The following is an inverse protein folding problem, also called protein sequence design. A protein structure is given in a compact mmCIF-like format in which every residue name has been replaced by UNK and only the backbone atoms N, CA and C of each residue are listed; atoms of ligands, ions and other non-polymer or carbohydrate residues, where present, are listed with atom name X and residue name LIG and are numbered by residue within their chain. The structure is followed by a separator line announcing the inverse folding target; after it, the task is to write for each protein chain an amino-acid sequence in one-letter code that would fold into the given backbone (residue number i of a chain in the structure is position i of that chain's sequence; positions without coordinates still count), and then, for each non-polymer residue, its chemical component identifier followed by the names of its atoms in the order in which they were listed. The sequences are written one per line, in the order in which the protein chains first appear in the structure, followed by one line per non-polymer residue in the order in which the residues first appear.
data_IF_254662597581
#
_entry.id   IF_254662597581
#
_cell.length_a   1.000
_cell.length_b   1.000
_cell.length_c   1.000
_cell.angle_alpha   90.00
_cell.angle_beta   90.00
_cell.angle_gamma   90.00
#
_symmetry.space_group_name_H-M   'P 1'
#
loop_
_entity.id
_entity.type
_entity.pdbx_description
1 polymer ?
#
# COMPACT_ATOMS: atom_id res chain seq x y z
N UNK A 1 -34.94 -49.73 43.58
CA UNK A 1 -34.74 -49.37 41.86
C UNK A 1 -34.09 -47.88 41.72
N UNK A 2 -33.16 -47.43 41.54
CA UNK A 2 -31.88 -46.37 41.15
C UNK A 2 -32.19 -46.22 40.42
N UNK A 3 -33.05 -44.80 39.48
CA UNK A 3 -32.63 -44.09 38.29
C UNK A 3 -31.61 -43.19 38.67
N UNK A 4 -30.43 -43.79 37.85
CA UNK A 4 -29.23 -42.50 37.55
C UNK A 4 -29.71 -42.10 36.62
N UNK A 5 -29.59 -40.21 36.71
CA UNK A 5 -29.55 -39.40 35.95
C UNK A 5 -28.19 -38.99 35.84
N UNK A 6 -27.65 -38.90 33.90
CA UNK A 6 -26.79 -38.80 33.27
C UNK A 6 -26.79 -37.44 33.17
N UNK A 7 -25.85 -36.23 33.87
CA UNK A 7 -25.95 -34.95 33.37
C UNK A 7 -24.80 -35.14 32.12
N UNK A 8 -25.20 -34.79 31.19
CA UNK A 8 -24.26 -34.37 29.72
C UNK A 8 -23.86 -32.79 29.77
N UNK A 9 -22.73 -32.51 30.30
CA UNK A 9 -22.16 -31.23 30.16
C UNK A 9 -21.63 -30.63 28.65
N UNK A 10 -22.50 -30.30 28.32
CA UNK A 10 -22.14 -29.81 26.93
C UNK A 10 -21.51 -28.64 26.72
N UNK A 11 -20.17 -28.99 26.13
CA UNK A 11 -18.66 -28.06 26.64
C UNK A 11 -18.59 -27.47 25.02
N UNK A 12 -19.50 -25.71 25.28
CA UNK A 12 -19.44 -24.73 24.00
C UNK A 12 -18.12 -24.66 23.62
N UNK A 13 -17.75 -24.81 22.45
CA UNK A 13 -16.62 -24.71 21.81
C UNK A 13 -17.24 -23.05 21.26
N UNK A 14 -16.66 -22.07 22.63
CA UNK A 14 -16.56 -20.75 21.72
C UNK A 14 -15.71 -20.51 20.93
N UNK A 15 -15.46 -20.57 19.63
CA UNK A 15 -14.47 -20.58 18.50
C UNK A 15 -14.55 -18.92 18.49
N UNK A 16 -13.32 -18.66 19.32
CA UNK A 16 -13.03 -16.88 18.84
C UNK A 16 -12.62 -16.72 17.51
N UNK A 17 -13.27 -15.61 16.79
CA UNK A 17 -12.57 -15.72 15.46
C UNK A 17 -12.19 -14.61 15.58
N UNK A 18 -10.62 -14.31 15.68
CA UNK A 18 -9.62 -13.77 15.54
C UNK A 18 -9.87 -12.64 14.57
N UNK A 19 -10.47 -12.25 14.49
CA UNK A 19 -10.57 -10.76 13.34
C UNK A 19 -9.17 -10.01 13.15
N UNK A 20 -8.39 -10.35 12.36
CA UNK A 20 -7.22 -9.72 12.08
C UNK A 20 -7.55 -8.46 11.72
N UNK A 21 -7.96 -7.28 12.51
CA UNK A 21 -7.45 -5.35 11.85
C UNK A 21 -7.29 -5.54 10.65
N UNK A 22 -8.03 -5.07 9.83
CA UNK A 22 -7.67 -4.99 8.64
C UNK A 22 -6.44 -3.61 8.48
N UNK A 23 -5.88 -3.98 7.88
CA UNK A 23 -4.77 -2.69 7.21
C UNK A 23 -5.47 -1.37 6.74
N UNK A 24 -5.01 -0.62 8.12
CA UNK A 24 -5.30 0.19 7.81
C UNK A 24 -5.41 1.07 6.17
N UNK A 25 -4.55 0.41 5.20
CA UNK A 25 -3.71 1.06 3.50
C UNK A 25 -5.08 0.44 3.01
N UNK A 26 -6.01 -0.97 3.11
CA UNK A 26 -6.79 -1.79 2.87
C UNK A 26 -7.73 -0.54 2.30
N UNK A 27 -7.82 -0.90 0.95
CA UNK A 27 -8.99 -0.05 0.43
C UNK A 27 -8.67 0.54 -0.91
N UNK A 28 -9.27 1.51 -1.58
CA UNK A 28 -9.01 2.14 -2.77
C UNK A 28 -8.91 3.85 -2.37
N UNK A 29 -7.82 4.39 -3.30
CA UNK A 29 -7.21 5.78 -2.76
C UNK A 29 -7.50 6.02 -4.09
N UNK A 30 -7.83 7.31 -4.45
CA UNK A 30 -7.62 8.28 -5.57
C UNK A 30 -6.88 9.59 -5.48
N UNK A 31 -5.38 10.05 -6.18
CA UNK A 31 -4.85 11.10 -6.07
C UNK A 31 -6.29 12.48 -6.02
N UNK A 32 -5.89 13.19 -4.96
CA UNK A 32 -6.34 14.26 -4.86
C UNK A 32 -5.25 15.80 -5.44
N UNK A 33 -5.23 15.84 -7.30
CA UNK A 33 -4.07 16.69 -7.30
C UNK A 33 -4.27 17.91 -6.27
N UNK A 34 -5.11 18.60 -6.36
CA UNK A 34 -5.18 19.90 -5.64
C UNK A 34 -4.56 20.02 -4.04
N UNK A 35 -4.70 18.85 -3.83
CA UNK A 35 -3.41 18.84 -2.41
C UNK A 35 -2.42 17.99 -2.25
N UNK A 36 -1.76 17.92 -3.87
CA UNK A 36 -0.64 17.01 -4.12
C UNK A 36 0.77 18.61 -4.77
N UNK A 37 1.72 18.30 -4.93
CA UNK A 37 2.83 18.79 -5.67
C UNK A 37 3.58 17.78 -5.78
N UNK A 38 4.15 17.98 -7.13
CA UNK A 38 4.94 16.83 -7.52
C UNK A 38 6.09 17.78 -8.47
N UNK A 39 7.44 17.66 -8.12
CA UNK A 39 8.78 18.25 -8.81
C UNK A 39 10.33 16.80 -8.93
N UNK A 40 9.80 17.22 -10.36
CA UNK A 40 9.76 17.50 -11.39
C UNK A 40 8.55 17.57 -11.40
N UNK A 41 7.44 18.59 -12.34
CA UNK A 41 6.21 18.60 -12.64
C UNK A 41 6.11 18.06 -14.15
N UNK A 42 5.16 17.74 -15.03
CA UNK A 42 3.50 17.65 -14.24
C UNK A 42 3.03 16.61 -13.30
N UNK A 43 2.30 16.79 -12.46
CA UNK A 43 1.29 16.18 -11.90
C UNK A 43 0.33 15.02 -12.79
N UNK A 44 0.41 13.73 -12.82
CA UNK A 44 -0.81 12.92 -13.64
C UNK A 44 -2.18 13.49 -13.52
N UNK A 45 -2.41 12.94 -14.95
CA UNK A 45 -4.41 13.16 -14.65
C UNK A 45 -4.37 12.65 -13.96
N UNK A 46 -4.81 11.56 -13.52
CA UNK A 46 -5.29 10.35 -12.59
C UNK A 46 -4.24 9.17 -11.82
N UNK A 47 -4.28 9.37 -10.59
CA UNK A 47 -3.85 8.08 -9.96
C UNK A 47 -4.60 6.95 -9.23
N UNK A 48 -4.87 5.82 -9.17
CA UNK A 48 -5.95 5.18 -7.96
C UNK A 48 -5.01 4.36 -7.67
N UNK A 49 -4.74 3.96 -6.40
CA UNK A 49 -4.17 2.65 -5.45
C UNK A 49 -4.94 2.12 -4.91
N UNK A 50 -4.87 0.90 -5.00
CA UNK A 50 -5.68 -0.15 -4.47
C UNK A 50 -5.10 -1.01 -4.04
N UNK A 51 -5.18 -1.48 -1.99
CA UNK A 51 -4.56 -1.83 -1.53
C UNK A 51 -5.32 -3.46 -1.22
N UNK A 52 -5.05 -4.39 -1.00
CA UNK A 52 -6.21 -5.44 -1.21
C UNK A 52 -5.14 -6.32 -0.11
N UNK A 53 -5.94 -7.46 0.69
CA UNK A 53 -5.03 -8.53 1.06
C UNK A 53 -5.00 -9.81 0.22
N UNK A 54 -3.93 -10.17 0.32
CA UNK A 54 -3.17 -11.14 -0.61
C UNK A 54 -2.63 -12.51 0.80
N UNK A 55 -2.87 -13.53 -0.23
CA UNK A 55 -2.16 -14.85 0.70
C UNK A 55 -0.75 -14.91 1.06
N UNK A 56 0.16 -13.68 -0.22
CA UNK A 56 1.24 -13.56 0.67
C UNK A 56 1.56 -12.01 1.00
N UNK A 57 0.38 -11.63 1.69
CA UNK A 57 0.44 -9.82 2.42
C UNK A 57 -0.35 -9.55 1.60
N UNK A 58 0.04 -8.07 1.52
CA UNK A 58 -0.65 -7.29 0.71
C UNK A 58 -0.29 -6.32 -0.90
N UNK A 59 -1.47 -6.90 -1.35
CA UNK A 59 -1.34 -6.39 -2.82
C UNK A 59 -1.50 -4.51 -3.16
N UNK A 60 -0.83 -3.96 -3.52
CA UNK A 60 -0.70 -2.87 -4.19
C UNK A 60 -1.11 -3.30 -5.75
N UNK A 61 -2.06 -2.42 -6.06
CA UNK A 61 -2.48 -2.29 -7.69
C UNK A 61 -2.87 -0.84 -7.89
N UNK A 62 -1.87 -0.43 -8.82
CA UNK A 62 -2.17 1.21 -9.15
C UNK A 62 -2.76 1.48 -11.00
N UNK A 63 -2.99 2.23 -11.23
CA UNK A 63 -3.83 2.99 -11.75
C UNK A 63 -3.58 4.23 -12.35
N UNK A 64 -2.56 4.77 -13.42
CA UNK A 64 -2.08 5.89 -13.80
C UNK A 64 -2.22 6.05 -15.06
N UNK A 65 -2.94 7.52 -15.05
CA UNK A 65 -2.61 8.50 -16.49
C UNK A 65 -1.76 9.36 -16.55
N UNK A 66 -0.58 9.54 -17.19
CA UNK A 66 0.51 10.98 -16.98
C UNK A 66 -0.26 11.94 -17.22
N UNK A 67 0.53 12.74 -17.36
CA UNK A 67 0.01 14.04 -17.72
C UNK A 67 -0.48 14.12 -19.69
N UNK A 68 0.18 13.79 -20.08
CA UNK A 68 0.21 13.59 -21.76
C UNK A 68 -0.99 12.49 -22.19
N UNK A 69 -1.72 11.85 -21.25
CA UNK A 69 -3.03 11.40 -21.66
C UNK A 69 -2.59 9.52 -21.47
N UNK A 70 -1.16 9.19 -21.73
CA UNK A 70 -0.75 7.61 -21.51
C UNK A 70 -1.16 6.82 -20.58
N UNK A 71 -2.04 6.17 -20.06
CA UNK A 71 -2.23 5.03 -19.40
C UNK A 71 -1.77 3.88 -19.36
N UNK A 72 -1.25 3.54 -17.69
CA UNK A 72 -0.01 2.52 -17.35
C UNK A 72 -0.84 1.61 -15.55
N UNK A 73 -0.78 0.53 -15.82
CA UNK A 73 -1.44 -0.40 -14.48
C UNK A 73 0.41 -0.65 -13.65
N UNK A 74 0.49 -1.04 -12.77
CA UNK A 74 1.74 -1.80 -12.25
C UNK A 74 0.98 -2.24 -10.80
N UNK A 75 2.23 -2.25 -10.15
CA UNK A 75 1.81 -2.83 -8.49
C UNK A 75 2.91 -4.16 -7.86
N UNK A 76 2.75 -4.30 -6.92
CA UNK A 76 3.47 -5.44 -5.96
C UNK A 76 2.76 -5.80 -4.98
N UNK A 77 3.18 -6.88 -4.80
CA UNK A 77 2.95 -8.08 -3.09
C UNK A 77 3.92 -7.89 -2.31
N UNK A 78 3.10 -7.77 -1.59
CA UNK A 78 4.46 -7.66 -0.42
C UNK A 78 4.23 -8.21 1.05
N UNK A 79 5.31 -8.35 2.56
CA UNK A 79 4.43 -8.56 3.42
C UNK A 79 4.92 -7.46 4.26
N UNK A 80 5.55 -6.55 3.87
CA UNK A 80 6.21 -5.22 4.59
C UNK A 80 6.73 -5.59 5.23
N UNK A 81 7.51 -6.87 5.04
CA UNK A 81 9.38 -6.91 5.89
C UNK A 81 10.38 -6.12 5.23
N UNK A 82 10.32 -5.30 4.52
CA UNK A 82 11.56 -4.80 3.95
C UNK A 82 12.12 -5.63 3.04
N UNK A 83 11.74 -6.75 2.43
CA UNK A 83 12.51 -7.73 1.27
C UNK A 83 12.13 -6.93 0.02
N UNK A 84 12.81 -7.03 -0.75
CA UNK A 84 12.38 -6.93 -2.02
C UNK A 84 11.83 -7.44 -2.88
N UNK A 85 11.26 -7.25 -3.31
CA UNK A 85 9.69 -7.52 -4.33
C UNK A 85 9.46 -7.29 -5.72
N UNK A 86 9.26 -7.89 -6.71
CA UNK A 86 9.09 -7.39 -8.11
C UNK A 86 7.69 -5.95 -8.15
N UNK A 87 8.47 -4.98 -8.47
CA UNK A 87 7.72 -3.55 -9.04
C UNK A 87 7.04 -4.04 -10.69
N UNK A 88 6.15 -4.40 -10.93
CA UNK A 88 5.71 -4.35 -12.07
C UNK A 88 5.16 -3.09 -12.54
N UNK A 89 5.03 -2.73 -13.71
CA UNK A 89 4.79 -0.97 -14.93
C UNK A 89 5.29 -0.36 -14.09
N UNK A 90 6.10 -0.12 -13.43
CA UNK A 90 6.81 0.70 -12.78
C UNK A 90 8.24 1.50 -13.74
N UNK A 91 7.92 2.77 -14.20
CA UNK A 91 9.13 3.36 -15.03
C UNK A 91 10.38 3.37 -14.10
N UNK A 92 10.69 4.20 -13.32
CA UNK A 92 11.67 4.05 -12.21
C UNK A 92 11.74 2.99 -11.40
N UNK A 93 11.26 2.00 -11.01
CA UNK A 93 11.61 0.78 -10.65
C UNK A 93 11.53 -0.60 -11.33
N UNK A 94 12.23 -1.68 -10.96
CA UNK A 94 11.84 -3.09 -11.28
C UNK A 94 11.47 -3.78 -9.91
N UNK A 95 12.21 -3.28 -8.74
CA UNK A 95 12.00 -4.01 -7.19
C UNK A 95 11.59 -3.00 -6.38
N UNK A 96 10.92 -2.50 -5.39
CA UNK A 96 10.26 -2.23 -4.44
C UNK A 96 10.61 -3.42 -3.10
N UNK A 97 10.81 -2.43 -1.83
CA UNK A 97 11.28 -2.80 -0.44
C UNK A 97 10.66 -2.58 0.65
N UNK A 98 9.26 -2.84 0.30
CA UNK A 98 8.24 -1.91 1.66
C UNK A 98 8.27 -2.59 2.71
N UNK A 99 8.56 -1.57 3.59
CA UNK A 99 8.71 -2.42 4.83
C UNK A 99 7.70 -1.55 6.09
N UNK A 100 7.11 -1.61 7.13
CA UNK A 100 6.27 -1.41 8.09
C UNK A 100 6.78 -0.69 9.30
N UNK A 101 6.82 0.62 9.62
CA UNK A 101 6.95 1.26 10.33
C UNK A 101 6.30 1.05 11.75
N UNK A 102 4.83 1.51 11.22
CA UNK A 102 3.65 1.32 12.44
C UNK A 102 2.58 1.09 11.53
N UNK A 103 1.49 1.21 12.30
CA UNK A 103 -0.01 0.46 12.04
C UNK A 103 -0.51 1.48 11.08
N UNK A 104 0.04 2.39 10.49
CA UNK A 104 -0.62 4.08 9.92
C UNK A 104 1.10 4.30 8.84
N UNK A 105 1.89 3.85 9.09
CA UNK A 105 3.16 4.54 8.15
C UNK A 105 3.97 2.62 7.86
N UNK A 106 4.22 2.72 6.04
CA UNK A 106 5.48 2.45 5.95
C UNK A 106 6.56 3.11 5.25
N UNK A 107 7.66 2.63 4.93
CA UNK A 107 8.43 3.41 3.87
C UNK A 107 8.61 2.20 2.82
N UNK A 108 9.11 2.60 1.44
CA UNK A 108 9.43 1.77 0.96
C UNK A 108 10.47 2.10 -0.13
N UNK A 109 11.71 1.54 -0.29
CA UNK A 109 12.97 1.74 -1.39
C UNK A 109 12.60 1.35 -2.75
N UNK A 110 12.35 2.24 -4.06
CA UNK A 110 12.37 1.73 -5.27
C UNK A 110 13.68 1.56 -5.63
N UNK A 111 13.99 0.29 -6.62
CA UNK A 111 14.92 -0.18 -7.10
C UNK A 111 15.16 -0.19 -8.86
N UNK A 112 16.07 0.46 -9.75
CA UNK A 112 15.88 0.04 -10.68
C UNK A 112 17.75 -0.48 -11.15
N UNK A 113 17.35 -1.96 -11.49
CA UNK A 113 18.76 -2.67 -11.94
C UNK A 113 19.58 -2.61 -10.80
N UNK A 114 19.19 -2.86 -9.87
CA UNK A 114 19.77 -3.06 -8.43
C UNK A 114 20.34 -1.77 -7.31
N UNK A 115 19.94 -0.66 -8.67
CA UNK A 115 20.53 0.90 -7.99
C UNK A 115 19.24 1.85 -7.26
N UNK A 116 19.28 2.23 -6.39
CA UNK A 116 18.39 2.92 -5.39
C UNK A 116 17.83 3.98 -6.47
N UNK A 117 16.66 4.11 -6.91
CA UNK A 117 16.05 5.47 -7.63
C UNK A 117 15.10 6.25 -6.25
N UNK A 118 14.17 6.00 -6.14
CA UNK A 118 13.10 6.82 -5.02
C UNK A 118 13.07 5.82 -3.59
N UNK A 119 12.85 6.98 -2.42
CA UNK A 119 12.32 6.00 -1.23
C UNK A 119 10.93 6.80 -1.15
N UNK A 120 10.16 6.47 -0.35
CA UNK A 120 8.86 6.97 -0.25
C UNK A 120 8.28 6.26 1.42
N UNK A 121 7.73 7.53 1.75
CA UNK A 121 7.25 7.42 3.04
C UNK A 121 5.80 7.33 2.63
N UNK A 122 4.73 6.20 3.47
CA UNK A 122 3.24 6.48 2.67
C UNK A 122 2.42 6.42 4.21
N UNK A 123 1.77 6.76 4.49
CA UNK A 123 1.02 7.20 5.76
C UNK A 123 -0.42 7.52 5.76
N UNK A 124 -1.20 6.59 6.64
CA UNK A 124 -2.53 7.09 6.41
C UNK A 124 -3.38 7.85 8.02
N UNK A 125 -4.16 8.63 7.23
CA UNK A 125 -4.61 9.53 8.09
C UNK A 125 -5.05 8.35 9.72
N UNK A 126 -4.86 9.17 10.74
CA UNK A 126 -5.62 8.66 11.84
C UNK A 126 -6.97 8.20 11.70
N UNK A 127 -8.00 9.22 10.63
CA UNK A 127 -9.44 9.10 10.78
C UNK A 127 -9.41 7.72 9.61
N UNK A 128 -8.48 7.47 8.96
CA UNK A 128 -8.17 6.74 7.36
C UNK A 128 -8.70 7.18 6.60
N UNK A 129 -9.09 8.29 6.40
CA UNK A 129 -9.71 8.50 5.01
C UNK A 129 -8.49 9.74 3.96
N UNK A 130 -7.51 9.86 4.25
CA UNK A 130 -6.26 10.83 3.99
C UNK A 130 -5.01 9.50 3.37
N UNK A 131 -4.45 9.68 2.67
CA UNK A 131 -3.27 8.03 2.12
C UNK A 131 -2.03 9.88 1.72
N UNK A 132 -1.28 10.06 2.38
CA UNK A 132 0.14 10.63 2.22
C UNK A 132 1.61 10.07 1.49
N UNK A 133 1.74 10.42 0.50
CA UNK A 133 3.27 9.08 0.09
C UNK A 133 3.73 10.38 -0.77
N UNK A 134 5.11 10.65 0.27
CA UNK A 134 5.93 11.41 -0.05
C UNK A 134 7.72 10.79 -0.73
N UNK A 135 7.61 11.07 -1.98
CA UNK A 135 8.92 10.72 -2.35
C UNK A 135 10.03 11.19 -2.52
N UNK A 136 10.94 11.11 -2.49
CA UNK A 136 11.72 11.74 -2.97
C UNK A 136 13.39 10.78 -3.44
N UNK A 137 14.25 11.03 -4.24
CA UNK A 137 15.23 10.73 -4.96
C UNK A 137 15.69 11.17 -6.67
N UNK A 138 15.76 9.80 -7.36
CA UNK A 138 16.70 10.24 -8.63
C UNK A 138 15.58 9.19 -9.35
N UNK A 139 14.80 9.90 -10.48
CA UNK A 139 14.29 8.75 -11.53
C UNK A 139 14.86 8.33 -12.59
N UNK A 140 14.45 7.53 -13.15
CA UNK A 140 15.22 7.19 -14.32
C UNK A 140 15.81 7.77 -15.74
N UNK A 141 15.07 9.03 -15.23
CA UNK A 141 15.81 10.39 -16.36
C UNK A 141 16.68 10.77 -15.55
N UNK A 142 17.41 10.75 -14.70
CA UNK A 142 17.75 11.51 -13.81
C UNK A 142 17.41 13.05 -13.53
N UNK A 143 16.38 12.83 -13.46
CA UNK A 143 15.60 14.19 -12.46
C UNK A 143 15.60 13.92 -10.98
N UNK A 144 15.93 14.67 -9.66
CA UNK A 144 15.70 15.23 -8.31
C UNK A 144 13.71 14.94 -8.44
N UNK A 145 13.81 14.24 -8.04
CA UNK A 145 11.86 13.79 -7.22
C UNK A 145 11.79 14.47 -5.86
N UNK A 146 10.76 15.10 -5.73
CA UNK A 146 10.66 15.76 -4.41
C UNK A 146 9.17 16.19 -4.35
N UNK A 147 7.90 14.40 -4.46
CA UNK A 147 6.76 14.79 -3.93
C UNK A 147 6.10 14.17 -3.16
N UNK A 148 4.80 15.10 -3.14
CA UNK A 148 4.37 14.81 -1.91
C UNK A 148 2.76 14.62 -2.51
N UNK A 149 2.29 13.30 -2.83
CA UNK A 149 0.92 12.91 -3.09
C UNK A 149 -0.20 12.78 -2.38
N UNK A 150 -0.90 13.10 -2.15
CA UNK A 150 -2.14 13.18 -1.43
C UNK A 150 -3.61 12.44 -1.97
N UNK A 151 -3.60 11.28 -1.05
CA UNK A 151 -5.04 10.62 -1.59
C UNK A 151 -6.46 10.69 -1.05
N UNK A 152 -7.65 10.54 -1.26
CA UNK A 152 -8.65 10.49 -0.45
C UNK A 152 -9.17 8.99 -0.84
N UNK A 153 -9.58 8.72 0.42
CA UNK A 153 -10.24 6.96 -0.14
C UNK A 153 -11.72 7.38 -0.56
N UNK A 154 -12.21 6.00 -1.65
CA UNK A 154 -12.96 6.05 -1.89
C UNK A 154 -13.87 5.10 -1.53
#
# INVERSE_FOLDING_TARGET
MLVRALAVCGVALISASLAVAADNWVGTWKLNAAKSKYSPGPAPKSLTLKFEPSPDGLKLSQELVDAEGKASQGGFVTKLDGKDVAYAGNPDADTASPKRVDDNTYQNTWKKAGKVTITTKVVVSADGKTLTVNQTGTNSKGETVNNTAVYDKQ
#
